data_IF_222929345832
#
_entry.id   IF_222929345832
#
_cell.length_a   1.000
_cell.length_b   1.000
_cell.length_c   1.000
_cell.angle_alpha   90.00
_cell.angle_beta   90.00
_cell.angle_gamma   90.00
#
_symmetry.space_group_name_H-M   'P 1'
#
loop_
_entity.id
_entity.type
_entity.pdbx_description
1 polymer ?
#
# COMPACT_ATOMS: atom_id res chain seq x y z
N UNK A 1 -17.24 -15.43 11.59
CA UNK A 1 -16.80 -15.35 9.85
C UNK A 1 -17.22 -16.51 9.28
N UNK A 2 -18.60 -16.92 9.08
CA UNK A 2 -19.03 -17.83 8.65
C UNK A 2 -18.25 -17.75 7.26
N UNK A 3 -17.21 -19.19 7.64
CA UNK A 3 -16.23 -19.17 6.41
C UNK A 3 -16.57 -19.36 5.00
N UNK A 4 -17.70 -19.24 4.20
CA UNK A 4 -17.69 -19.62 2.91
C UNK A 4 -17.69 -18.28 2.28
N UNK A 5 -18.22 -16.87 2.89
CA UNK A 5 -18.06 -15.72 2.56
C UNK A 5 -16.74 -14.89 2.13
N UNK A 6 -15.58 -15.16 3.10
CA UNK A 6 -14.17 -14.87 2.67
C UNK A 6 -13.77 -15.70 1.96
N UNK A 7 -13.85 -16.64 1.39
CA UNK A 7 -12.85 -17.72 0.74
C UNK A 7 -12.27 -17.16 -0.49
N UNK A 8 -12.81 -16.46 -1.26
CA UNK A 8 -12.33 -15.75 -2.57
C UNK A 8 -10.87 -14.79 -2.18
N UNK A 9 -11.05 -13.80 -1.26
CA UNK A 9 -9.98 -13.04 -0.82
C UNK A 9 -8.86 -13.50 -0.52
N UNK A 10 -9.11 -14.36 0.58
CA UNK A 10 -8.51 -15.41 1.48
C UNK A 10 -7.71 -16.54 0.74
N UNK A 11 -8.01 -16.53 -0.53
CA UNK A 11 -7.23 -17.58 -1.63
C UNK A 11 -5.96 -16.32 -2.49
N UNK A 12 -6.88 -15.19 -2.42
CA UNK A 12 -6.08 -14.60 -3.78
C UNK A 12 -4.82 -13.65 -2.80
N UNK A 13 -4.94 -13.25 -1.59
CA UNK A 13 -4.06 -13.36 -0.17
C UNK A 13 -2.75 -13.67 -0.32
N UNK A 14 -3.43 -15.57 0.11
CA UNK A 14 -2.63 -16.53 -0.03
C UNK A 14 -1.20 -16.42 -1.30
N UNK A 15 -2.21 -16.38 -2.24
CA UNK A 15 -1.06 -15.91 -3.50
C UNK A 15 -0.79 -14.92 -3.74
N UNK A 16 -0.88 -13.97 -3.57
CA UNK A 16 -0.42 -12.67 -3.27
C UNK A 16 1.04 -13.05 -2.17
N UNK A 17 0.74 -13.78 -1.00
CA UNK A 17 1.93 -13.49 -0.33
C UNK A 17 2.66 -14.60 -1.22
N UNK A 18 2.48 -15.54 -1.60
CA UNK A 18 3.56 -16.46 -2.04
C UNK A 18 4.42 -15.87 -3.49
N UNK A 19 3.40 -15.05 -4.05
CA UNK A 19 4.38 -14.82 -5.32
C UNK A 19 4.99 -13.71 -4.60
N UNK A 20 4.51 -12.63 -4.05
CA UNK A 20 5.44 -11.29 -3.18
C UNK A 20 6.64 -12.01 -2.59
N UNK A 21 6.49 -13.30 -1.79
CA UNK A 21 7.96 -13.84 -1.22
C UNK A 21 8.73 -14.16 -2.71
N UNK A 22 8.06 -14.61 -3.64
CA UNK A 22 8.99 -15.09 -5.01
C UNK A 22 9.96 -13.75 -5.53
N UNK A 23 9.02 -12.70 -5.86
CA UNK A 23 9.37 -11.16 -5.87
C UNK A 23 10.55 -10.50 -5.17
N UNK A 24 10.06 -10.89 -3.94
CA UNK A 24 11.23 -10.11 -3.21
C UNK A 24 12.47 -11.01 -2.76
N UNK A 25 12.47 -12.08 -2.46
CA UNK A 25 13.56 -12.69 -2.89
C UNK A 25 14.61 -13.27 -4.20
N UNK A 26 13.92 -13.04 -5.10
CA UNK A 26 14.69 -12.80 -6.57
C UNK A 26 15.26 -11.38 -6.23
N UNK A 27 14.49 -10.38 -6.03
CA UNK A 27 15.06 -9.04 -6.03
C UNK A 27 16.24 -8.90 -5.43
N UNK A 28 16.34 -9.62 -4.09
CA UNK A 28 17.31 -9.93 -3.33
C UNK A 28 18.65 -10.48 -4.14
N UNK A 29 18.46 -11.69 -3.88
CA UNK A 29 19.24 -12.77 -4.73
C UNK A 29 19.59 -12.98 -6.29
N UNK A 30 18.83 -12.04 -6.98
CA UNK A 30 19.05 -12.61 -8.69
C UNK A 30 19.84 -11.49 -9.27
N UNK A 31 20.87 -11.26 -9.45
CA UNK A 31 22.14 -10.71 -10.39
C UNK A 31 21.37 -10.01 -11.50
N UNK A 32 21.67 -8.83 -11.48
CA UNK A 32 21.23 -8.10 -13.17
C UNK A 32 19.28 -7.89 -12.61
N UNK A 33 18.98 -8.11 -11.87
CA UNK A 33 17.33 -8.29 -12.35
C UNK A 33 16.97 -6.10 -12.20
N UNK A 34 17.39 -5.77 -10.94
CA UNK A 34 17.44 -3.96 -10.73
C UNK A 34 18.16 -3.47 -11.64
N UNK A 35 17.66 -3.14 -12.97
CA UNK A 35 18.41 -1.80 -14.15
C UNK A 35 18.61 -0.93 -13.80
N UNK A 36 17.89 -0.02 -13.13
CA UNK A 36 17.75 0.72 -12.63
C UNK A 36 19.16 2.01 -12.12
N UNK A 37 19.30 3.15 -11.76
CA UNK A 37 20.67 3.48 -11.24
C UNK A 37 20.81 2.96 -9.91
N UNK A 38 21.85 3.46 -8.96
CA UNK A 38 22.27 2.78 -7.97
C UNK A 38 21.35 3.08 -6.97
N UNK A 39 21.18 4.32 -6.79
CA UNK A 39 20.03 5.16 -5.36
C UNK A 39 18.74 4.27 -5.89
N UNK A 40 18.52 3.78 -6.44
CA UNK A 40 17.11 3.34 -7.19
C UNK A 40 16.59 2.02 -6.45
N UNK A 41 17.81 1.07 -6.94
CA UNK A 41 18.49 0.24 -6.96
C UNK A 41 18.82 -0.32 -5.52
N UNK A 42 19.34 0.38 -4.92
CA UNK A 42 19.05 0.37 -3.15
C UNK A 42 18.08 0.46 -2.74
N UNK A 43 16.75 1.44 -3.01
CA UNK A 43 15.13 1.36 -2.87
C UNK A 43 14.85 0.22 -3.07
N UNK A 44 14.45 -0.90 -4.07
CA UNK A 44 14.15 -2.03 -4.22
C UNK A 44 14.73 -2.83 -3.40
N UNK A 45 15.58 -3.05 -3.30
CA UNK A 45 16.52 -4.06 -2.49
C UNK A 45 15.88 -3.57 -0.97
N UNK A 46 16.11 -3.12 -0.79
CA UNK A 46 15.89 -2.27 0.86
C UNK A 46 14.23 -3.20 0.68
N UNK A 47 13.04 -2.37 -0.08
CA UNK A 47 11.85 -2.89 -0.10
C UNK A 47 11.76 -4.39 -0.17
N UNK A 48 12.32 -4.66 -0.83
CA UNK A 48 12.39 -6.56 -0.79
C UNK A 48 12.60 -7.01 0.19
N UNK A 49 13.53 -6.32 1.30
CA UNK A 49 13.73 -6.78 2.33
C UNK A 49 12.61 -6.72 3.12
N UNK A 50 12.53 -5.44 3.35
CA UNK A 50 10.71 -4.89 4.25
C UNK A 50 9.86 -5.91 3.93
N UNK A 51 9.60 -6.17 2.77
CA UNK A 51 8.44 -6.92 2.23
C UNK A 51 8.61 -8.37 2.72
N UNK A 52 9.74 -9.20 2.14
CA UNK A 52 10.19 -10.39 2.32
C UNK A 52 9.52 -10.88 4.51
N UNK A 53 10.45 -9.39 5.20
CA UNK A 53 11.18 -10.07 6.59
C UNK A 53 9.52 -9.31 7.31
N UNK A 54 8.72 -8.40 7.05
CA UNK A 54 8.43 -7.56 7.96
C UNK A 54 6.65 -7.64 7.51
N UNK A 55 6.70 -7.15 5.79
CA UNK A 55 5.41 -7.63 5.73
C UNK A 55 4.66 -8.29 5.45
N UNK A 56 5.34 -9.47 4.50
CA UNK A 56 4.42 -11.01 4.58
C UNK A 56 4.19 -11.56 6.13
N UNK A 57 4.87 -11.56 7.59
CA UNK A 57 5.20 -12.46 8.12
C UNK A 57 3.41 -11.48 9.23
N UNK A 58 3.83 -10.45 8.93
CA UNK A 58 2.62 -9.51 9.18
C UNK A 58 1.19 -9.93 8.57
N UNK A 59 1.39 -9.99 7.24
CA UNK A 59 0.05 -10.78 6.37
C UNK A 59 -0.18 -11.58 6.58
N UNK A 60 0.38 -12.95 6.94
CA UNK A 60 0.06 -13.89 7.30
C UNK A 60 -0.14 -14.20 8.94
N UNK A 61 0.51 -13.81 9.54
CA UNK A 61 -0.73 -13.86 11.17
C UNK A 61 -1.30 -13.21 10.75
N UNK A 62 -2.02 -11.75 9.92
CA UNK A 62 -2.87 -11.33 10.34
C UNK A 62 -4.08 -11.96 10.02
N UNK A 63 -3.79 -12.69 8.32
CA UNK A 63 -4.86 -13.41 8.13
C UNK A 63 -5.09 -14.72 8.87
N UNK A 64 -4.33 -15.60 9.55
CA UNK A 64 -4.49 -16.32 10.27
C UNK A 64 -5.39 -16.25 11.51
N UNK A 65 -5.09 -14.73 11.92
CA UNK A 65 -6.16 -14.32 13.10
C UNK A 65 -7.07 -13.67 12.89
N UNK A 66 -7.37 -13.22 11.64
CA UNK A 66 -8.69 -12.81 10.86
C UNK A 66 -9.13 -14.27 11.11
N UNK A 67 -9.35 -15.04 10.11
CA UNK A 67 -10.20 -16.50 9.54
C UNK A 67 -10.34 -16.84 11.59
N UNK A 68 -9.72 -16.17 12.72
CA UNK A 68 -10.29 -16.64 13.98
C UNK A 68 -11.09 -15.55 14.46
N UNK A 69 -11.63 -14.85 13.53
CA UNK A 69 -12.96 -13.95 13.61
C UNK A 69 -12.16 -12.27 14.96
N UNK A 70 -10.82 -11.86 14.45
CA UNK A 70 -10.19 -11.42 15.20
C UNK A 70 -10.30 -9.94 14.20
N UNK A 71 -11.23 -8.77 14.75
CA UNK A 71 -11.81 -7.53 14.04
C UNK A 71 -10.25 -6.61 13.91
N UNK A 72 -9.22 -6.84 14.92
CA UNK A 72 -7.83 -5.90 15.01
C UNK A 72 -7.30 -6.59 13.29
N UNK A 73 -7.29 -8.18 13.63
CA UNK A 73 -6.54 -8.50 12.53
C UNK A 73 -7.03 -8.53 11.36
N UNK A 74 -8.40 -8.44 10.92
CA UNK A 74 -8.92 -8.06 9.93
C UNK A 74 -8.81 -6.96 9.37
N UNK A 75 -8.40 -5.71 10.49
CA UNK A 75 -8.09 -4.78 9.58
C UNK A 75 -6.66 -4.57 9.43
N UNK A 76 -5.94 -5.65 10.07
CA UNK A 76 -4.08 -5.17 9.90
C UNK A 76 -4.15 -5.96 8.17
N UNK A 77 -4.55 -7.13 8.35
CA UNK A 77 -4.85 -8.13 6.94
C UNK A 77 -5.33 -6.83 5.78
N UNK A 78 -6.21 -5.67 5.85
CA UNK A 78 -6.81 -5.12 4.80
C UNK A 78 -5.97 -4.05 4.40
N UNK A 79 -5.21 -3.76 5.53
CA UNK A 79 -3.92 -2.32 6.04
C UNK A 79 -2.63 -3.24 4.78
N UNK A 80 -2.48 -4.80 5.14
CA UNK A 80 -0.94 -5.12 3.88
C UNK A 80 -1.68 -5.52 2.83
N UNK A 81 -2.82 -5.46 2.31
CA UNK A 81 -2.89 -6.05 1.40
C UNK A 81 -3.38 -4.34 0.49
N UNK A 82 -3.48 -3.31 1.16
CA UNK A 82 -3.38 -2.35 0.29
C UNK A 82 -1.51 -1.75 0.35
N UNK A 83 -1.12 -2.00 1.50
CA UNK A 83 0.31 -1.79 1.27
C UNK A 83 0.77 -2.66 0.15
N UNK A 84 -0.05 -3.63 -0.46
CA UNK A 84 0.49 -4.43 -1.61
C UNK A 84 0.61 -4.12 -2.72
N UNK A 85 -0.61 -3.55 -2.73
CA UNK A 85 -1.31 -2.46 -4.18
C UNK A 85 -0.49 -1.40 -4.14
N UNK A 86 -0.34 -0.36 -2.93
CA UNK A 86 0.55 0.61 -2.97
C UNK A 86 1.93 0.13 -3.47
N UNK A 87 2.61 -0.92 -3.19
CA UNK A 87 4.42 -1.31 -3.50
C UNK A 87 4.28 -2.09 -5.02
N UNK A 88 3.41 -2.49 -5.17
CA UNK A 88 3.49 -3.53 -6.80
C UNK A 88 3.24 -2.02 -7.44
N UNK A 89 2.59 -0.71 -6.92
CA UNK A 89 2.16 -0.12 -8.21
C UNK A 89 3.70 0.64 -8.49
N UNK A 90 4.26 0.99 -7.40
CA UNK A 90 6.02 1.66 -7.72
C UNK A 90 6.44 0.60 -8.64
N UNK A 91 6.65 -0.83 -8.25
CA UNK A 91 7.69 -1.52 -8.92
C UNK A 91 7.12 -2.08 -10.75
N UNK A 92 5.75 -1.74 -11.04
CA UNK A 92 4.78 -1.80 -12.22
C UNK A 92 5.51 -0.76 -12.97
N UNK A 93 5.37 0.78 -12.32
CA UNK A 93 5.93 2.06 -12.79
C UNK A 93 7.25 2.52 -12.72
N UNK A 94 7.45 2.31 -11.88
CA UNK A 94 8.54 2.82 -11.02
C UNK A 94 10.13 1.85 -11.76
N UNK A 95 10.38 0.35 -11.34
CA UNK A 95 11.05 -0.62 -11.79
C UNK A 95 11.44 -0.73 -13.08
N UNK A 96 12.54 -0.42 -13.47
CA UNK A 96 13.31 -0.44 -15.40
C UNK A 96 12.86 -1.50 -15.40
N UNK A 97 12.55 -2.65 -17.08
CA UNK A 97 11.98 -3.29 -17.25
C UNK A 97 12.70 -4.53 -17.12
N UNK A 98 12.31 -5.10 -16.27
CA UNK A 98 12.96 -6.33 -16.29
C UNK A 98 11.84 -8.26 -15.88
N UNK A 99 12.85 -8.91 -16.23
CA UNK A 99 12.02 -10.60 -15.85
C UNK A 99 10.58 -10.43 -15.44
N UNK A 100 10.80 -9.78 -14.28
CA UNK A 100 9.95 -9.95 -13.07
C UNK A 100 8.59 -9.10 -13.34
N UNK A 101 8.37 -8.00 -14.64
CA UNK A 101 7.35 -6.85 -14.88
C UNK A 101 5.99 -7.55 -14.48
N UNK A 102 5.52 -8.84 -15.58
CA UNK A 102 4.59 -9.76 -14.95
C UNK A 102 4.00 -9.95 -13.43
N UNK A 103 5.41 -10.04 -12.98
CA UNK A 103 5.47 -10.95 -11.70
C UNK A 103 4.34 -9.58 -10.89
N UNK A 104 5.07 -8.66 -10.85
CA UNK A 104 4.44 -7.34 -10.40
C UNK A 104 3.03 -7.03 -10.55
N UNK A 105 2.73 -6.92 -11.98
CA UNK A 105 1.24 -7.09 -12.54
C UNK A 105 0.31 -7.77 -11.89
N UNK A 106 0.61 -9.35 -11.59
CA UNK A 106 -0.33 -10.63 -11.02
C UNK A 106 -0.70 -9.96 -9.79
N UNK A 107 0.81 -9.36 -8.90
CA UNK A 107 0.76 -9.45 -7.69
C UNK A 107 -0.30 -7.64 -6.90
N UNK A 108 0.27 -6.85 -7.93
CA UNK A 108 -0.57 -6.02 -7.87
C UNK A 108 -2.27 -6.17 -8.38
N UNK A 109 -2.60 -6.58 -9.39
CA UNK A 109 -3.94 -6.71 -9.67
C UNK A 109 -4.79 -7.93 -8.97
N UNK A 110 -4.03 -8.82 -8.18
CA UNK A 110 -4.54 -10.00 -7.27
C UNK A 110 -4.62 -9.11 -5.75
N UNK A 111 -4.24 -8.44 -5.14
CA UNK A 111 -3.87 -7.93 -4.39
C UNK A 111 -5.11 -6.72 -4.19
N UNK A 112 -5.34 -5.80 -5.04
CA UNK A 112 -6.27 -4.88 -5.53
C UNK A 112 -7.57 -5.70 -5.71
N UNK A 113 -7.81 -6.73 -6.30
CA UNK A 113 -8.99 -8.10 -5.86
C UNK A 113 -9.37 -8.10 -4.78
N UNK A 114 -8.55 -8.39 -4.49
CA UNK A 114 -8.62 -8.91 -2.66
C UNK A 114 -8.77 -8.39 -1.71
N UNK A 115 -8.62 -6.97 -1.92
CA UNK A 115 -8.68 -5.74 -1.00
C UNK A 115 -10.72 -5.69 -1.22
N UNK A 116 -10.86 -5.11 -2.39
CA UNK A 116 -12.30 -5.14 -3.11
C UNK A 116 -12.97 -5.64 -2.38
N UNK A 117 -12.78 -7.09 -2.38
CA UNK A 117 -13.65 -7.85 -2.04
C UNK A 117 -13.76 -7.89 -0.04
N UNK A 118 -12.69 -7.88 -0.08
CA UNK A 118 -12.59 -8.14 1.68
C UNK A 118 -13.60 -6.85 2.01
N UNK A 119 -13.29 -5.41 1.42
CA UNK A 119 -13.98 -4.24 1.34
C UNK A 119 -15.46 -4.35 1.89
N UNK A 120 -15.62 -5.11 0.54
CA UNK A 120 -17.28 -5.11 0.39
C UNK A 120 -18.07 -6.28 1.10
N UNK A 121 -16.98 -7.09 2.31
CA UNK A 121 -17.73 -8.24 2.92
C UNK A 121 -17.51 -8.12 4.18
N UNK A 122 -16.57 -6.84 4.01
CA UNK A 122 -16.85 -6.26 5.87
C UNK A 122 -18.05 -5.65 6.07
N UNK A 123 -18.82 -6.08 7.28
CA UNK A 123 -19.71 -5.43 7.99
C UNK A 123 -18.83 -4.18 8.72
N UNK A 124 -19.01 -2.70 8.09
CA UNK A 124 -18.34 -1.70 8.05
C UNK A 124 -19.39 -1.11 9.70
N UNK A 125 -19.97 -1.35 10.40
CA UNK A 125 -21.18 -0.86 11.54
C UNK A 125 -21.01 -2.19 12.50
N UNK A 126 -20.76 -3.15 12.35
CA UNK A 126 -19.92 -4.42 13.32
C UNK A 126 -18.96 -4.01 13.20
N UNK A 127 -18.24 -3.45 12.76
CA UNK A 127 -16.72 -3.38 13.03
C UNK A 127 -16.31 -2.05 13.60
N UNK A 128 -16.93 -1.21 13.21
CA UNK A 128 -16.50 0.01 14.03
C UNK A 128 -17.56 0.10 15.40
N UNK A 129 -18.49 -0.69 15.85
CA UNK A 129 -19.11 -0.88 17.16
C UNK A 129 -18.32 -0.99 17.90
N UNK A 130 -17.19 -2.07 17.44
CA UNK A 130 -16.34 -3.06 17.74
C UNK A 130 -15.03 -2.59 18.60
N UNK A 131 -14.67 -1.33 17.12
CA UNK A 131 -13.23 -0.54 17.45
C UNK A 131 -13.73 0.90 18.11
N UNK A 132 -15.17 1.50 18.18
CA UNK A 132 -15.32 2.60 18.55
C UNK A 132 -14.92 3.17 20.15
N UNK A 133 -14.88 2.15 20.72
CA UNK A 133 -15.07 2.59 22.76
C UNK A 133 -13.68 3.00 22.85
N UNK A 134 -12.25 2.59 22.46
CA UNK A 134 -10.96 2.56 22.72
C UNK A 134 -9.75 3.66 21.93
N UNK A 135 -10.68 3.98 20.49
CA UNK A 135 -9.97 4.01 19.97
C UNK A 135 -9.60 5.87 20.06
N UNK A 136 -8.62 6.28 19.72
CA UNK A 136 -8.00 8.01 19.94
C UNK A 136 -8.23 8.06 18.43
N UNK A 137 -9.47 8.59 17.78
CA UNK A 137 -10.11 8.56 16.83
C UNK A 137 -9.75 10.00 16.45
N UNK A 138 -9.54 11.34 17.01
CA UNK A 138 -9.18 12.37 16.93
C UNK A 138 -7.39 12.93 16.76
N UNK A 139 -6.98 12.27 17.32
CA UNK A 139 -5.49 12.18 16.93
C UNK A 139 -4.86 11.13 16.25
N UNK A 140 -5.21 9.77 15.83
CA UNK A 140 -5.38 8.82 14.25
C UNK A 140 -5.51 9.82 13.28
N UNK A 141 -6.80 10.73 13.14
CA UNK A 141 -6.82 11.00 11.73
C UNK A 141 -6.24 12.58 11.98
N UNK A 142 -6.44 13.00 13.19
CA UNK A 142 -4.87 14.46 13.03
C UNK A 142 -3.82 14.11 12.32
N UNK A 143 -3.35 13.07 12.84
CA UNK A 143 -1.68 12.41 12.54
C UNK A 143 -1.36 12.21 11.28
N UNK A 144 -3.28 11.42 10.19
CA UNK A 144 -3.54 11.20 8.82
C UNK A 144 -3.43 12.59 8.47
N UNK A 145 -3.99 13.39 8.75
CA UNK A 145 -3.96 15.20 8.24
C UNK A 145 -2.58 15.38 7.64
N UNK A 146 -2.09 15.63 8.97
CA UNK A 146 -0.57 16.22 9.46
C UNK A 146 0.37 15.20 8.12
N UNK A 147 0.20 14.18 8.23
CA UNK A 147 0.97 13.42 7.21
C UNK A 147 1.00 13.73 5.62
N UNK A 148 -0.29 13.69 4.96
CA UNK A 148 -1.09 14.40 4.44
C UNK A 148 -0.49 15.44 3.17
N UNK A 149 -0.92 16.39 4.36
CA UNK A 149 -0.38 17.54 4.31
C UNK A 149 0.83 17.67 4.28
N UNK A 150 1.75 17.44 4.60
CA UNK A 150 3.42 17.31 4.56
C UNK A 150 3.87 16.38 3.95
N UNK A 151 3.51 15.28 3.27
CA UNK A 151 3.52 14.70 1.92
C UNK A 151 3.42 14.95 0.54
N UNK A 152 2.15 15.38 0.72
CA UNK A 152 1.03 16.03 -0.19
C UNK A 152 1.79 17.55 -0.58
N UNK A 153 2.04 18.45 0.70
CA UNK A 153 2.58 19.28 -0.13
C UNK A 153 3.99 19.73 -1.12
N UNK A 154 4.81 18.89 -0.26
CA UNK A 154 5.83 18.52 -0.70
C UNK A 154 5.90 18.21 -2.35
N UNK A 155 5.04 17.50 -2.63
CA UNK A 155 5.56 16.68 -4.24
C UNK A 155 4.42 17.43 -5.07
N UNK A 156 3.10 18.27 -4.33
CA UNK A 156 2.35 19.70 -5.07
C UNK A 156 3.58 20.55 -5.38
N UNK A 157 4.62 21.24 -4.03
CA UNK A 157 5.38 22.01 -4.59
C UNK A 157 6.55 21.62 -5.75
N UNK A 158 7.11 20.65 -5.62
CA UNK A 158 7.90 20.03 -6.50
C UNK A 158 7.32 20.25 -7.91
N UNK A 159 5.82 19.87 -7.95
CA UNK A 159 5.10 19.87 -9.26
C UNK A 159 4.89 21.36 -9.99
N UNK A 160 4.78 22.25 -8.86
CA UNK A 160 4.37 23.23 -9.05
C UNK A 160 5.70 23.89 -9.66
N UNK A 161 6.71 23.89 -9.33
CA UNK A 161 7.74 25.02 -9.52
C UNK A 161 8.27 24.78 -10.78
N UNK A 162 7.92 23.25 -11.65
CA UNK A 162 7.90 22.94 -12.70
C UNK A 162 6.88 24.31 -13.83
N UNK A 163 5.58 24.83 -13.28
CA UNK A 163 4.99 25.59 -14.12
C UNK A 163 5.48 27.02 -13.86
N UNK A 164 6.77 26.94 -13.35
CA UNK A 164 7.75 28.41 -12.64
C UNK A 164 8.85 28.58 -13.98
N UNK A 165 9.53 27.47 -13.05
CA UNK A 165 10.98 27.14 -13.49
C UNK A 165 11.22 26.89 -15.09
N UNK A 166 10.03 25.59 -15.68
CA UNK A 166 10.36 25.22 -16.60
C UNK A 166 11.62 23.67 -16.44
N UNK A 167 11.88 23.62 -15.31
CA UNK A 167 12.84 22.83 -15.04
C UNK A 167 12.41 21.34 -14.00
N UNK A 168 12.76 20.44 -14.83
CA UNK A 168 12.57 19.10 -13.94
C UNK A 168 12.64 18.98 -12.70
N UNK A 169 12.11 18.65 -11.93
CA UNK A 169 11.95 18.54 -10.42
C UNK A 169 13.37 17.26 -10.12
N UNK A 170 14.13 17.76 -9.00
CA UNK A 170 15.51 16.74 -8.74
C UNK A 170 14.72 15.27 -8.21
N UNK A 171 13.49 15.62 -7.70
CA UNK A 171 13.12 14.23 -7.38
C UNK A 171 12.77 13.47 -8.27
N UNK A 172 12.61 13.85 -9.73
CA UNK A 172 12.24 13.27 -10.65
C UNK A 172 13.58 12.93 -11.48
N UNK A 173 14.37 14.11 -11.63
CA UNK A 173 15.64 13.62 -12.43
C UNK A 173 16.63 12.36 -11.80
N UNK A 174 16.86 12.61 -9.97
CA UNK A 174 17.71 11.22 -9.53
C UNK A 174 17.16 10.21 -9.42
N UNK A 175 15.98 10.04 -10.13
CA UNK A 175 15.17 8.40 -10.59
C UNK A 175 15.48 7.92 -11.52
N UNK A 176 16.05 8.60 -12.82
CA UNK A 176 16.42 8.54 -14.14
C UNK A 176 15.21 8.39 -14.85
N UNK A 177 13.63 8.46 -14.21
CA UNK A 177 12.37 8.35 -14.50
C UNK A 177 12.19 9.69 -15.77
N UNK A 178 11.28 9.57 -16.40
CA UNK A 178 11.00 10.71 -17.13
C UNK A 178 9.40 11.26 -17.00
N UNK A 179 9.33 10.54 -15.68
CA UNK A 179 7.92 11.80 -15.20
C UNK A 179 7.75 11.06 -13.77
N UNK A 180 7.45 11.78 -12.77
CA UNK A 180 7.31 11.66 -11.06
C UNK A 180 5.87 10.55 -10.60
N UNK A 181 6.70 9.32 -11.18
CA UNK A 181 5.96 8.05 -10.42
C UNK A 181 5.70 8.16 -8.98
N UNK A 182 6.65 9.01 -8.21
CA UNK A 182 6.12 8.81 -6.72
C UNK A 182 5.31 9.83 -6.40
N UNK A 183 5.26 10.76 -7.42
CA UNK A 183 4.50 12.03 -7.05
C UNK A 183 3.29 11.55 -7.13
N UNK A 184 3.00 10.97 -8.33
CA UNK A 184 1.76 10.68 -8.72
C UNK A 184 1.09 9.62 -8.19
N UNK A 185 1.95 8.54 -7.63
CA UNK A 185 1.24 7.33 -6.57
C UNK A 185 0.99 7.98 -5.52
N UNK A 186 2.00 8.72 -4.96
CA UNK A 186 1.56 9.44 -3.43
C UNK A 186 0.20 10.14 -3.85
N UNK A 187 0.55 11.11 -4.43
CA UNK A 187 -0.87 12.06 -4.29
C UNK A 187 -2.51 11.15 -4.58
N UNK A 188 -2.40 9.98 -5.60
CA UNK A 188 -3.08 9.41 -6.16
C UNK A 188 -4.19 8.64 -4.89
N UNK A 189 -2.82 8.23 -4.46
CA UNK A 189 -3.28 6.69 -3.40
C UNK A 189 -2.93 6.98 -2.09
N UNK A 190 -1.62 7.51 -1.26
CA UNK A 190 -1.62 7.48 -0.17
C UNK A 190 -2.10 9.05 0.79
N UNK A 191 -2.07 10.38 -0.20
CA UNK A 191 -2.53 11.35 0.00
C UNK A 191 -4.14 11.33 0.36
N UNK A 192 -4.42 11.29 -1.01
CA UNK A 192 -5.98 11.13 -1.08
C UNK A 192 -6.52 9.92 -0.14
N UNK A 193 -6.32 8.61 0.22
CA UNK A 193 -6.68 8.20 1.34
C UNK A 193 -6.41 8.93 2.45
N UNK A 194 -5.36 8.93 2.92
CA UNK A 194 -5.36 9.55 3.98
C UNK A 194 -6.22 10.57 4.60
N UNK A 195 -6.34 11.40 3.59
CA UNK A 195 -7.52 12.60 3.89
C UNK A 195 -8.68 12.48 4.07
N UNK A 196 -9.41 11.39 2.79
CA UNK A 196 -10.51 10.36 3.22
C UNK A 196 -10.71 10.09 4.38
N UNK A 197 -9.86 8.81 4.67
CA UNK A 197 -9.89 8.63 5.74
C UNK A 197 -9.90 9.23 7.18
N UNK A 198 -9.67 9.84 7.39
CA UNK A 198 -8.95 11.29 8.11
C UNK A 198 -10.58 11.94 7.91
N UNK A 199 -11.08 12.46 7.22
CA UNK A 199 -11.81 13.04 7.33
C UNK A 199 -13.39 11.97 7.89
N UNK A 200 -13.50 10.91 7.48
CA UNK A 200 -14.90 10.21 7.72
C UNK A 200 -14.41 9.71 8.94
N UNK A 201 -12.89 9.07 9.78
CA UNK A 201 -12.55 8.88 11.10
C UNK A 201 -12.76 9.96 11.95
N UNK A 202 -12.75 10.89 11.86
CA UNK A 202 -12.92 12.40 12.11
C UNK A 202 -14.52 12.56 12.61
N UNK A 203 -15.41 12.46 11.65
CA UNK A 203 -16.62 12.34 11.40
C UNK A 203 -17.13 11.25 12.63
N UNK A 204 -16.61 9.90 12.86
CA UNK A 204 -16.91 8.78 13.79
C UNK A 204 -17.75 8.51 12.55
N UNK A 205 -17.62 7.98 10.99
CA UNK A 205 -18.01 7.45 10.23
C UNK A 205 -17.83 6.42 9.89
N UNK A 206 -18.48 4.69 9.80
CA UNK A 206 -18.41 3.56 10.02
C UNK A 206 -17.15 3.16 8.89
N UNK A 207 -17.26 4.02 7.44
CA UNK A 207 -16.39 3.92 6.76
C UNK A 207 -14.69 4.19 7.05
N UNK A 208 -15.01 5.63 7.88
CA UNK A 208 -13.84 5.82 8.16
C UNK A 208 -12.60 4.55 8.98
N UNK A 209 -13.15 4.06 9.81
CA UNK A 209 -12.55 2.81 10.26
C UNK A 209 -11.77 2.36 9.92
N UNK A 210 -12.38 2.09 8.18
CA UNK A 210 -11.68 1.05 7.39
C UNK A 210 -10.45 1.47 6.39
N UNK A 211 -10.71 2.80 6.00
CA UNK A 211 -10.25 3.42 5.18
C UNK A 211 -9.21 4.64 5.65
#
# INVERSE_FOLDING_TARGET
MKNSTYKIPVILSAIVIFLSAIASFGGIFLDGLYRDNEMVKAVWLGNDIVTLFIVLPIMIWALIFSLRNSVKAQLVWMGALWYMVYNYNFYMYGAAFNKFFLLYVFIFTLSAYALILALMKTDVQMLAKRTSSTMPVKRISGFMLFFAFFIGSLWIAQSASFIFTNEVPIGITQTDHPTGVVFAIDLSLLVSTLIVGAILLWKRQARGYII
#
